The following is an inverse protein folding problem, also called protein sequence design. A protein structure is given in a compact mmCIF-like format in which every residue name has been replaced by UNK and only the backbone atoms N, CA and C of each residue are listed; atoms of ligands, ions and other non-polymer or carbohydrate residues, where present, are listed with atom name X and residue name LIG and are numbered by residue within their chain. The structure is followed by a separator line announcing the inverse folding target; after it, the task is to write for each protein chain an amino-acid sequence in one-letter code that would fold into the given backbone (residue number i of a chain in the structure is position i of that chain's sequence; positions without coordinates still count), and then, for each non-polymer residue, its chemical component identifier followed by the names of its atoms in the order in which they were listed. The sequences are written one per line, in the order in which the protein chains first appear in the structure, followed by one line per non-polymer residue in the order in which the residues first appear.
data_IF_122739332971
#
_entry.id   IF_122739332971
#
_cell.length_a   1.000
_cell.length_b   1.000
_cell.length_c   1.000
_cell.angle_alpha   90.00
_cell.angle_beta   90.00
_cell.angle_gamma   90.00
#
_symmetry.space_group_name_H-M   'P 1'
#
loop_
_entity.id
_entity.type
_entity.pdbx_description
1 polymer ?
#
# COMPACT_ATOMS: atom_id res chain seq x y z
N UNK A 1 11.46 -13.97 3.81
CA UNK A 1 11.18 -15.11 4.68
C UNK A 1 9.29 -14.63 4.34
N UNK A 2 8.98 -16.12 4.63
CA UNK A 2 7.05 -15.59 4.48
C UNK A 2 6.82 -16.91 5.70
N UNK A 3 6.26 -16.13 6.49
CA UNK A 3 5.40 -17.09 7.57
C UNK A 3 4.98 -18.13 7.05
N UNK A 4 5.25 -19.37 8.10
CA UNK A 4 4.37 -20.72 7.65
C UNK A 4 3.86 -21.21 8.92
N UNK A 5 2.85 -21.74 8.82
CA UNK A 5 2.02 -22.23 9.68
C UNK A 5 3.05 -22.99 11.28
N UNK A 6 4.40 -23.42 10.75
CA UNK A 6 5.07 -24.03 11.37
C UNK A 6 6.15 -22.70 12.26
N UNK A 7 5.28 -21.39 12.40
CA UNK A 7 5.88 -20.30 12.54
C UNK A 7 4.79 -19.74 13.81
N UNK A 8 3.87 -20.29 13.90
CA UNK A 8 3.27 -19.73 15.03
C UNK A 8 3.41 -19.74 16.50
N UNK A 9 2.90 -18.59 17.00
CA UNK A 9 3.60 -18.97 18.28
C UNK A 9 4.84 -17.89 18.57
N UNK A 10 5.65 -18.19 17.54
CA UNK A 10 6.95 -17.62 17.24
C UNK A 10 7.21 -16.13 17.04
N UNK A 11 8.43 -15.41 17.38
CA UNK A 11 8.82 -14.26 17.15
C UNK A 11 9.33 -14.34 15.95
N UNK A 12 9.41 -13.36 15.09
CA UNK A 12 10.43 -13.11 14.17
C UNK A 12 11.49 -12.47 14.74
N UNK A 13 12.80 -12.78 14.80
CA UNK A 13 13.85 -12.26 14.59
C UNK A 13 14.91 -11.86 13.58
N UNK A 14 14.69 -10.39 13.32
CA UNK A 14 15.43 -10.12 12.29
C UNK A 14 17.07 -9.16 12.72
N UNK A 15 17.79 -10.85 12.19
CA UNK A 15 19.49 -9.68 12.55
C UNK A 15 20.02 -9.24 11.07
N UNK A 16 20.65 -7.65 11.01
CA UNK A 16 21.10 -7.29 10.08
C UNK A 16 22.47 -7.28 10.10
N UNK A 17 23.15 -8.24 9.72
CA UNK A 17 24.87 -8.44 9.76
C UNK A 17 25.20 -7.63 8.61
N UNK A 18 25.88 -6.30 9.00
CA UNK A 18 26.69 -5.63 7.69
C UNK A 18 27.94 -6.64 7.01
N UNK A 19 27.82 -6.63 6.07
CA UNK A 19 28.76 -7.80 5.19
C UNK A 19 29.71 -6.01 4.24
N UNK A 20 31.11 -6.47 3.83
CA UNK A 20 31.86 -5.80 2.52
C UNK A 20 31.56 -5.95 1.40
N UNK A 21 31.54 -4.83 0.35
CA UNK A 21 31.59 -5.04 -0.82
C UNK A 21 32.00 -6.39 -1.30
N UNK A 22 31.95 -6.90 -2.42
CA UNK A 22 32.17 -8.45 -2.80
C UNK A 22 33.19 -8.08 -3.42
N UNK A 23 34.42 -8.69 -2.37
CA UNK A 23 35.76 -8.55 -2.74
C UNK A 23 36.45 -7.16 -1.97
N UNK A 24 36.03 -7.22 -1.08
CA UNK A 24 36.92 -6.27 0.42
C UNK A 24 36.99 -6.83 1.35
N UNK A 25 37.59 -7.03 2.26
CA UNK A 25 37.88 -7.61 3.82
C UNK A 25 37.73 -6.48 4.68
N UNK A 26 37.50 -5.21 4.24
CA UNK A 26 37.38 -4.02 5.53
C UNK A 26 36.32 -4.62 6.28
N UNK A 27 36.39 -4.26 7.62
CA UNK A 27 36.28 -4.75 8.82
C UNK A 27 34.48 -4.10 9.04
N UNK A 28 33.62 -5.00 9.12
CA UNK A 28 32.34 -4.76 8.85
C UNK A 28 32.29 -4.08 10.52
N UNK A 29 30.71 -2.63 10.53
CA UNK A 29 30.04 -3.05 11.89
C UNK A 29 29.43 -4.08 12.78
N UNK A 30 29.17 -4.05 14.12
CA UNK A 30 28.63 -5.26 14.68
C UNK A 30 27.36 -5.52 13.97
N UNK A 31 26.57 -7.00 14.03
CA UNK A 31 25.30 -6.75 13.53
C UNK A 31 24.05 -6.39 14.94
N UNK A 32 23.06 -5.80 13.94
CA UNK A 32 22.42 -5.84 14.88
C UNK A 32 20.88 -6.31 14.45
N UNK A 33 19.90 -6.33 15.85
CA UNK A 33 18.77 -7.48 15.83
C UNK A 33 17.40 -7.05 16.46
N UNK A 34 16.66 -6.66 16.02
CA UNK A 34 15.43 -6.42 16.58
C UNK A 34 14.63 -8.13 16.49
N UNK A 35 13.39 -7.99 17.70
CA UNK A 35 12.60 -8.52 17.34
C UNK A 35 11.32 -8.26 17.14
N UNK A 36 10.12 -8.87 16.67
CA UNK A 36 8.88 -8.69 16.35
C UNK A 36 7.94 -8.55 18.09
N UNK A 37 7.50 -7.17 17.85
CA UNK A 37 6.54 -7.14 19.54
C UNK A 37 5.32 -8.54 19.56
N UNK A 38 4.54 -9.12 18.50
CA UNK A 38 4.02 -10.03 18.80
C UNK A 38 4.37 -11.04 18.07
N UNK A 39 4.22 -12.68 18.24
CA UNK A 39 4.43 -14.25 17.44
C UNK A 39 3.32 -13.83 16.82
N UNK A 40 3.77 -14.80 15.62
CA UNK A 40 3.39 -15.10 14.32
C UNK A 40 2.17 -15.62 14.69
N UNK A 41 0.82 -15.53 14.00
CA UNK A 41 -0.91 -15.66 14.28
C UNK A 41 -0.92 -16.36 12.91
N UNK A 42 -1.60 -17.59 12.86
CA UNK A 42 -2.44 -17.78 11.75
C UNK A 42 -2.81 -17.06 10.86
N UNK A 43 -2.81 -16.64 9.36
CA UNK A 43 -3.86 -15.78 9.06
C UNK A 43 -5.41 -16.35 8.91
N UNK A 44 -6.13 -15.81 9.60
CA UNK A 44 -7.91 -16.04 9.39
C UNK A 44 -8.10 -16.04 8.13
N UNK A 45 -8.59 -17.30 7.65
CA UNK A 45 -9.38 -17.04 6.32
C UNK A 45 -10.31 -16.28 5.95
N UNK A 46 -10.05 -15.59 5.11
CA UNK A 46 -11.06 -14.51 4.22
C UNK A 46 -12.26 -15.08 3.60
N UNK A 47 -13.36 -15.92 3.78
CA UNK A 47 -14.39 -16.08 3.18
C UNK A 47 -15.15 -15.28 2.59
N UNK A 48 -14.66 -14.06 2.75
CA UNK A 48 -15.67 -12.86 2.18
C UNK A 48 -15.24 -12.48 0.68
N UNK A 49 -14.38 -12.76 0.28
CA UNK A 49 -13.81 -12.51 -1.60
C UNK A 49 -14.93 -13.46 -2.35
N UNK A 50 -15.35 -13.92 -2.15
CA UNK A 50 -15.81 -15.32 -3.38
C UNK A 50 -17.71 -15.06 -3.07
N UNK A 51 -17.71 -14.26 -1.58
CA UNK A 51 -19.40 -13.82 -1.62
C UNK A 51 -20.06 -12.05 -1.72
N UNK A 52 -18.38 -11.71 -2.02
CA UNK A 52 -18.92 -10.49 -2.51
C UNK A 52 -18.44 -10.68 -3.95
N UNK A 53 -18.33 -11.36 -5.16
CA UNK A 53 -18.24 -11.78 -6.19
C UNK A 53 -19.39 -11.87 -6.81
N UNK A 54 -20.63 -12.42 -6.38
CA UNK A 54 -21.57 -13.19 -7.04
C UNK A 54 -22.59 -11.30 -6.92
N UNK A 55 -22.47 -10.22 -5.87
CA UNK A 55 -23.03 -8.92 -6.57
C UNK A 55 -22.67 -8.91 -7.56
N UNK A 56 -21.80 -8.87 -8.21
CA UNK A 56 -21.49 -8.02 -9.66
C UNK A 56 -21.13 -8.74 -10.73
N UNK A 57 -21.73 -9.92 -10.85
CA UNK A 57 -21.85 -10.76 -12.30
C UNK A 57 -23.41 -10.81 -12.31
N UNK A 58 -24.17 -10.76 -13.22
CA UNK A 58 -25.31 -10.82 -14.02
C UNK A 58 -25.79 -12.46 -13.79
N UNK A 59 -26.61 -13.03 -13.26
CA UNK A 59 -27.18 -13.90 -13.10
C UNK A 59 -27.25 -14.95 -14.11
N UNK A 60 -26.97 -14.14 -15.44
CA UNK A 60 -27.10 -15.40 -16.96
C UNK A 60 -25.13 -15.89 -17.23
N UNK A 61 -24.51 -15.35 -16.48
CA UNK A 61 -23.41 -15.57 -17.35
C UNK A 61 -22.61 -16.77 -16.31
N UNK A 62 -23.10 -17.05 -15.41
CA UNK A 62 -22.30 -18.01 -14.25
C UNK A 62 -23.06 -19.43 -14.48
N UNK A 63 -24.05 -19.84 -15.29
CA UNK A 63 -25.07 -20.73 -14.99
C UNK A 63 -24.33 -22.10 -15.23
N UNK A 64 -23.33 -21.59 -16.12
CA UNK A 64 -21.97 -23.02 -16.48
C UNK A 64 -21.03 -23.46 -16.34
N UNK A 65 -20.71 -22.78 -14.61
CA UNK A 65 -19.26 -23.20 -14.69
C UNK A 65 -18.63 -23.38 -13.18
N UNK A 66 -19.29 -23.22 -12.02
CA UNK A 66 -19.51 -23.51 -10.94
C UNK A 66 -20.62 -24.47 -10.53
N UNK A 67 -21.14 -25.62 -9.95
CA UNK A 67 -21.87 -26.13 -9.29
C UNK A 67 -21.45 -26.27 -8.15
N UNK A 68 -22.23 -25.62 -7.42
CA UNK A 68 -22.01 -24.99 -6.15
C UNK A 68 -22.17 -26.59 -4.77
N UNK A 69 -22.24 -27.09 -5.65
CA UNK A 69 -22.16 -28.43 -4.57
C UNK A 69 -21.35 -29.65 -4.23
N UNK A 70 -19.88 -28.69 -4.40
CA UNK A 70 -18.76 -29.91 -3.72
C UNK A 70 -18.06 -28.61 -2.57
N UNK A 71 -18.65 -28.39 -1.54
CA UNK A 71 -18.25 -27.50 -0.33
C UNK A 71 -18.82 -28.13 1.13
N UNK A 72 -19.32 -29.89 0.76
CA UNK A 72 -19.55 -30.04 1.88
C UNK A 72 -18.45 -29.98 3.12
N UNK A 73 -18.89 -28.84 3.92
CA UNK A 73 -18.74 -29.52 5.30
C UNK A 73 -19.07 -28.06 6.13
N UNK A 74 -20.27 -27.86 6.81
CA UNK A 74 -20.48 -27.09 7.92
C UNK A 74 -20.13 -27.19 8.98
N UNK A 75 -19.16 -26.20 8.96
CA UNK A 75 -18.71 -25.91 10.15
C UNK A 75 -18.84 -24.57 10.63
N UNK A 76 -19.31 -23.84 11.53
CA UNK A 76 -19.99 -23.36 11.96
C UNK A 76 -18.63 -22.50 12.49
N UNK A 77 -17.70 -21.95 11.67
CA UNK A 77 -16.53 -21.12 12.67
C UNK A 77 -17.39 -20.28 12.46
N UNK A 78 -17.99 -19.70 13.43
CA UNK A 78 -18.46 -18.75 13.85
C UNK A 78 -16.66 -17.96 14.51
N UNK A 79 -16.86 -16.96 14.57
CA UNK A 79 -15.80 -16.13 15.21
C UNK A 79 -15.86 -16.35 16.58
N UNK A 80 -14.55 -16.77 17.29
CA UNK A 80 -14.68 -16.37 19.08
C UNK A 80 -14.71 -14.92 19.07
N UNK A 81 -15.70 -14.77 19.93
CA UNK A 81 -16.10 -13.68 20.81
C UNK A 81 -15.22 -13.00 20.84
N UNK A 82 -14.17 -12.74 20.33
CA UNK A 82 -13.11 -11.71 20.85
C UNK A 82 -13.64 -10.28 20.50
N UNK A 83 -14.22 -9.69 21.97
CA UNK A 83 -14.96 -8.00 22.06
C UNK A 83 -14.73 -7.58 20.67
N UNK A 84 -15.41 -7.49 19.67
CA UNK A 84 -16.09 -6.97 18.27
C UNK A 84 -14.69 -5.56 17.99
N UNK A 85 -13.86 -6.33 17.69
CA UNK A 85 -12.52 -5.87 16.99
C UNK A 85 -12.83 -5.28 15.24
N UNK A 86 -12.89 -3.87 15.75
CA UNK A 86 -13.22 -2.88 14.38
C UNK A 86 -12.53 -3.60 13.38
N UNK A 87 -13.17 -3.87 12.74
CA UNK A 87 -12.08 -4.16 11.03
C UNK A 87 -12.56 -3.65 10.23
N UNK A 88 -10.58 -2.60 9.85
CA UNK A 88 -10.56 -1.80 8.85
C UNK A 88 -10.36 -2.55 7.79
N UNK A 89 -10.63 -2.36 6.05
CA UNK A 89 -10.52 -3.09 5.20
C UNK A 89 -9.32 -2.02 4.30
N UNK A 90 -8.45 -2.50 4.29
CA UNK A 90 -7.29 -1.50 3.27
C UNK A 90 -7.15 -2.41 2.03
N UNK A 91 -6.81 -1.48 0.91
CA UNK A 91 -6.45 -1.78 -0.44
C UNK A 91 -5.19 -1.09 -1.01
N UNK A 92 -4.35 -1.63 -1.18
CA UNK A 92 -3.12 -0.94 -1.41
C UNK A 92 -2.80 -1.56 -3.00
N UNK A 93 -2.77 -0.51 -4.17
CA UNK A 93 -2.84 -1.10 -5.52
C UNK A 93 -2.53 -0.14 -5.98
N UNK A 94 -1.25 -0.59 -7.19
CA UNK A 94 -0.25 0.26 -8.27
C UNK A 94 -1.30 -0.22 -9.53
N UNK A 95 -1.90 0.82 -10.15
CA UNK A 95 -2.73 0.96 -11.02
C UNK A 95 -2.21 1.57 -12.30
N UNK A 96 -0.48 0.94 -12.58
CA UNK A 96 -0.11 1.10 -13.93
C UNK A 96 -0.22 2.32 -14.92
N UNK A 97 0.81 3.45 -14.87
CA UNK A 97 1.15 4.46 -15.05
C UNK A 97 0.81 4.38 -16.40
N UNK A 98 0.33 4.97 -17.96
CA UNK A 98 0.40 5.68 -19.34
C UNK A 98 1.85 6.24 -19.42
N UNK A 99 2.13 7.07 -18.13
CA UNK A 99 3.53 7.69 -18.19
C UNK A 99 4.29 6.78 -18.73
N UNK A 100 4.77 5.30 -18.49
CA UNK A 100 5.51 4.40 -18.57
C UNK A 100 4.82 3.81 -19.93
N UNK A 101 4.03 3.86 -20.99
CA UNK A 101 3.26 3.24 -21.88
C UNK A 101 4.74 2.51 -22.99
N UNK A 102 5.89 3.71 -23.07
CA UNK A 102 6.80 3.27 -23.86
C UNK A 102 7.66 1.99 -23.77
N UNK A 103 7.71 1.61 -22.61
CA UNK A 103 8.67 0.24 -22.25
C UNK A 103 7.40 -1.04 -21.70
N UNK A 104 6.14 -1.00 -22.15
CA UNK A 104 5.32 -1.87 -22.21
C UNK A 104 5.30 -2.53 -23.16
N UNK A 105 6.20 -2.41 -24.84
CA UNK A 105 6.41 -3.14 -25.22
C UNK A 105 7.09 -4.16 -25.10
N UNK A 106 8.44 -4.16 -24.45
CA UNK A 106 9.23 -4.63 -23.79
C UNK A 106 9.07 -5.47 -22.57
N UNK A 107 8.48 -5.15 -21.86
CA UNK A 107 8.15 -5.62 -20.32
C UNK A 107 6.99 -6.60 -20.27
N UNK A 108 5.72 -6.24 -21.77
CA UNK A 108 4.36 -7.14 -21.81
C UNK A 108 4.01 -7.48 -23.04
N UNK A 109 5.24 -8.06 -23.63
CA UNK A 109 5.28 -8.72 -25.15
C UNK A 109 4.04 -9.24 -25.26
N UNK A 110 3.04 -9.60 -24.90
CA UNK A 110 2.18 -10.46 -24.65
C UNK A 110 0.89 -10.12 -24.24
N UNK A 111 0.73 -8.55 -24.20
CA UNK A 111 -0.24 -7.84 -23.77
C UNK A 111 -0.72 -6.85 -24.76
N UNK A 112 -2.33 -7.12 -25.47
CA UNK A 112 -2.73 -6.34 -26.91
C UNK A 112 -2.41 -5.15 -26.24
N UNK A 113 -2.60 -4.47 -27.47
CA UNK A 113 -2.31 -2.90 -27.70
C UNK A 113 -4.17 -2.02 -26.81
N UNK A 114 -5.26 -3.20 -27.37
CA UNK A 114 -5.91 -2.86 -26.80
C UNK A 114 -6.97 -2.62 -25.09
N UNK A 115 -6.38 -3.82 -24.85
CA UNK A 115 -6.14 -4.12 -23.40
C UNK A 115 -5.25 -3.24 -22.57
N UNK A 116 -4.19 -2.56 -23.17
CA UNK A 116 -3.18 -1.74 -23.05
C UNK A 116 -3.91 0.05 -22.94
N UNK A 117 -4.92 -0.11 -23.28
CA UNK A 117 -6.15 1.17 -23.63
C UNK A 117 -6.25 1.74 -21.92
N UNK A 118 -5.84 3.17 -21.82
CA UNK A 118 -6.52 3.38 -20.10
C UNK A 118 -8.24 3.18 -20.39
N UNK A 119 -8.93 3.34 -21.30
CA UNK A 119 -10.04 3.46 -21.18
C UNK A 119 -11.11 1.84 -21.38
N UNK A 120 -10.45 0.64 -21.74
CA UNK A 120 -10.32 -0.29 -21.11
C UNK A 120 -9.89 -0.97 -19.30
N UNK A 121 -8.68 -0.59 -19.46
CA UNK A 121 -8.02 -1.01 -18.26
C UNK A 121 -8.41 -0.30 -17.02
N UNK A 122 -8.81 1.14 -16.62
CA UNK A 122 -9.29 2.05 -16.00
C UNK A 122 -10.67 1.64 -14.70
N UNK A 123 -11.63 1.54 -16.01
CA UNK A 123 -12.54 0.59 -15.32
C UNK A 123 -12.51 -0.55 -14.66
N UNK A 124 -11.78 -1.58 -15.18
CA UNK A 124 -11.55 -2.88 -14.81
C UNK A 124 -11.26 -2.66 -13.71
N UNK A 125 -9.58 -1.73 -13.21
CA UNK A 125 -9.15 -1.48 -12.12
C UNK A 125 -10.09 -1.49 -10.88
N UNK A 126 -11.15 0.17 -11.56
CA UNK A 126 -12.04 0.59 -10.48
C UNK A 126 -12.80 -0.65 -10.03
N UNK A 127 -13.17 -1.50 -11.06
CA UNK A 127 -14.20 -2.79 -10.67
C UNK A 127 -13.42 -3.71 -9.61
N UNK A 128 -11.97 -3.80 -9.78
CA UNK A 128 -11.15 -4.48 -8.27
C UNK A 128 -11.75 -4.21 -6.68
N UNK A 129 -11.76 -2.72 -7.12
CA UNK A 129 -11.70 -1.65 -5.99
C UNK A 129 -13.06 -1.73 -5.38
N UNK A 130 -14.42 -1.75 -5.91
CA UNK A 130 -15.90 -2.11 -5.41
C UNK A 130 -15.90 -3.05 -4.95
N UNK A 131 -15.22 -4.59 -6.15
CA UNK A 131 -15.35 -5.92 -5.58
C UNK A 131 -14.33 -6.09 -4.19
N UNK A 132 -13.22 -5.52 -3.53
CA UNK A 132 -12.94 -5.36 -2.51
C UNK A 132 -13.67 -4.66 -1.47
N UNK A 133 -14.16 -3.93 -1.92
CA UNK A 133 -14.99 -2.87 -1.15
C UNK A 133 -14.34 -2.15 0.09
N UNK A 134 -13.11 -1.82 0.25
CA UNK A 134 -12.47 -1.47 0.86
C UNK A 134 -12.51 -0.26 1.93
N UNK A 135 -12.33 0.19 2.81
CA UNK A 135 -12.54 1.29 3.60
C UNK A 135 -11.68 2.51 3.32
N UNK A 136 -10.26 1.78 2.83
CA UNK A 136 -8.94 3.16 2.63
C UNK A 136 -8.39 1.98 1.53
N UNK A 137 -8.32 3.06 0.30
CA UNK A 137 -7.43 2.72 -0.51
C UNK A 137 -6.56 3.47 -1.00
N UNK A 138 -5.14 2.95 -1.34
CA UNK A 138 -3.94 3.67 -1.73
C UNK A 138 -3.59 3.13 -2.93
N UNK A 139 -3.56 4.33 -3.97
CA UNK A 139 -3.28 4.21 -5.25
C UNK A 139 -1.56 4.41 -5.44
N UNK A 140 -0.83 3.71 -6.67
CA UNK A 140 0.45 4.16 -6.71
C UNK A 140 0.51 4.16 -8.46
N UNK A 141 1.39 4.25 -9.12
CA UNK A 141 1.35 4.89 -10.19
C UNK A 141 -0.27 5.19 -11.17
N UNK A 142 -0.46 6.20 -10.58
CA UNK A 142 -2.03 6.81 -10.81
C UNK A 142 -1.05 8.42 -11.65
N UNK A 143 -1.67 8.46 -13.17
CA UNK A 143 -1.30 9.53 -14.01
C UNK A 143 -2.00 10.68 -13.43
N UNK A 144 -1.64 12.06 -13.74
CA UNK A 144 -2.17 13.14 -13.13
C UNK A 144 -3.37 13.79 -13.88
N UNK A 145 -3.58 13.17 -15.34
CA UNK A 145 -4.58 12.78 -16.13
C UNK A 145 -5.54 12.44 -15.83
N UNK A 146 -5.47 11.43 -15.28
CA UNK A 146 -6.06 10.09 -15.27
C UNK A 146 -6.99 10.14 -13.20
N UNK A 147 -5.78 10.56 -13.12
CA UNK A 147 -6.63 11.32 -11.41
C UNK A 147 -7.78 12.07 -11.54
N UNK A 148 -7.84 12.99 -12.38
CA UNK A 148 -9.12 14.19 -12.32
C UNK A 148 -9.81 13.76 -12.91
N UNK A 149 -10.00 13.25 -14.37
CA UNK A 149 -10.69 12.29 -15.66
C UNK A 149 -11.54 11.33 -14.98
N UNK A 150 -10.77 10.90 -14.34
CA UNK A 150 -10.90 8.97 -13.82
C UNK A 150 -12.08 9.05 -12.52
N UNK A 151 -10.51 8.67 -11.94
CA UNK A 151 -10.29 7.99 -10.19
C UNK A 151 -11.01 9.16 -9.67
N UNK A 152 -11.19 10.13 -9.16
CA UNK A 152 -12.17 11.27 -9.02
C UNK A 152 -12.81 11.37 -8.68
N UNK A 153 -13.88 11.98 -9.88
CA UNK A 153 -14.89 10.97 -10.37
C UNK A 153 -15.49 10.18 -9.76
N UNK A 154 -15.08 8.27 -10.11
CA UNK A 154 -15.74 7.44 -10.17
C UNK A 154 -15.24 6.66 -8.38
N UNK A 155 -14.33 7.29 -7.72
CA UNK A 155 -14.47 7.05 -6.23
C UNK A 155 -15.68 7.77 -5.56
N UNK A 156 -15.56 9.24 -6.06
CA UNK A 156 -16.61 10.03 -5.52
C UNK A 156 -17.99 9.34 -5.74
N UNK A 157 -18.76 8.84 -7.15
CA UNK A 157 -19.86 7.94 -7.32
C UNK A 157 -19.69 6.65 -6.80
N UNK A 158 -18.89 6.21 -5.86
CA UNK A 158 -18.65 4.70 -5.10
C UNK A 158 -18.31 5.24 -3.80
N UNK A 159 -18.81 6.40 -2.99
CA UNK A 159 -18.93 7.06 -1.65
C UNK A 159 -17.41 6.92 -0.96
N UNK A 160 -16.33 7.48 -1.85
CA UNK A 160 -15.08 7.74 -1.60
C UNK A 160 -14.58 9.25 -1.39
N UNK A 161 -13.84 9.92 -0.41
CA UNK A 161 -13.65 10.83 -0.81
C UNK A 161 -11.74 11.29 -0.70
N UNK A 162 -11.18 12.28 -1.55
CA UNK A 162 -9.65 11.97 -1.53
C UNK A 162 -9.30 12.55 0.10
N UNK A 163 -8.01 11.41 0.19
CA UNK A 163 -7.53 11.91 1.52
C UNK A 163 -6.15 12.67 1.09
N UNK A 164 -5.94 13.76 0.97
CA UNK A 164 -5.01 14.77 0.47
C UNK A 164 -4.79 14.70 -1.12
N UNK A 165 -3.44 15.01 -1.39
CA UNK A 165 -3.61 15.63 -3.07
C UNK A 165 -2.93 14.14 -3.91
N UNK A 166 -2.97 14.09 -4.86
CA UNK A 166 -1.86 13.70 -5.65
C UNK A 166 -0.69 13.97 -5.36
N UNK A 167 -0.02 12.95 -4.85
CA UNK A 167 1.53 13.45 -4.15
C UNK A 167 1.90 12.48 -5.65
N UNK A 168 2.00 13.68 -6.26
CA UNK A 168 3.12 13.55 -8.06
C UNK A 168 4.64 13.51 -7.86
N UNK A 169 5.23 12.41 -8.41
CA UNK A 169 6.95 12.59 -8.32
C UNK A 169 7.50 13.86 -9.04
N UNK A 170 8.54 14.46 -8.45
CA UNK A 170 8.98 15.61 -8.98
C UNK A 170 9.68 15.99 -10.15
N UNK A 171 9.60 14.62 -10.82
CA UNK A 171 10.40 14.47 -12.05
C UNK A 171 9.51 14.88 -13.40
N UNK A 172 10.07 14.08 -14.32
CA UNK A 172 9.28 14.62 -15.63
C UNK A 172 8.12 13.64 -15.70
N UNK A 173 7.70 12.25 -15.01
CA UNK A 173 6.88 11.81 -15.07
C UNK A 173 5.93 11.57 -14.24
N UNK A 174 4.63 12.16 -15.03
CA UNK A 174 3.46 12.60 -14.66
C UNK A 174 2.41 11.62 -13.59
N UNK A 175 2.83 11.20 -12.59
CA UNK A 175 2.08 10.18 -12.09
C UNK A 175 2.46 10.09 -10.93
N UNK A 176 2.04 9.35 -9.64
CA UNK A 176 1.94 9.56 -8.21
C UNK A 176 1.17 8.40 -7.22
N UNK A 177 1.09 8.80 -6.18
CA UNK A 177 0.76 8.41 -5.06
C UNK A 177 -0.79 9.13 -4.99
N UNK A 178 -2.04 8.00 -4.30
CA UNK A 178 -3.28 8.90 -3.67
C UNK A 178 -3.75 8.25 -2.97
N UNK A 179 -4.51 9.11 -2.00
CA UNK A 179 -5.17 7.85 -1.14
C UNK A 179 -6.78 8.68 -1.11
N UNK A 180 -7.67 7.42 -0.99
CA UNK A 180 -9.05 7.73 -0.96
C UNK A 180 -9.86 6.83 0.45
N UNK A 181 -10.36 7.27 0.72
CA UNK A 181 -11.35 6.99 2.16
C UNK A 181 -12.83 7.01 2.17
N UNK A 182 -13.74 6.50 2.72
CA UNK A 182 -14.97 6.11 2.51
C UNK A 182 -15.69 6.91 3.30
N UNK A 183 -16.32 7.93 2.91
CA UNK A 183 -16.90 9.31 3.39
C UNK A 183 -17.49 9.28 4.47
N UNK A 184 -18.40 8.37 4.81
CA UNK A 184 -19.43 7.58 5.82
C UNK A 184 -18.55 6.99 7.41
N UNK A 185 -17.38 6.23 6.72
CA UNK A 185 -16.65 6.05 7.84
C UNK A 185 -15.33 6.57 8.41
N UNK A 186 -14.97 7.72 7.36
CA UNK A 186 -13.80 8.37 8.06
C UNK A 186 -13.59 10.11 7.39
N UNK A 187 -13.18 10.60 8.61
CA UNK A 187 -13.13 12.14 8.39
C UNK A 187 -11.19 12.45 8.13
N UNK A 188 -10.84 12.72 7.01
CA UNK A 188 -9.69 13.43 6.71
C UNK A 188 -9.41 14.57 7.87
N UNK A 189 -8.58 14.21 8.34
CA UNK A 189 -7.79 15.33 9.43
C UNK A 189 -6.31 16.73 9.06
N UNK A 190 -5.69 15.99 8.21
CA UNK A 190 -4.58 16.09 7.89
C UNK A 190 -3.87 14.98 6.74
N UNK A 191 -3.13 15.76 5.72
CA UNK A 191 -2.02 15.25 5.09
C UNK A 191 -1.41 15.79 4.17
N UNK A 192 0.16 15.39 4.26
CA UNK A 192 1.59 15.90 3.51
C UNK A 192 2.02 14.71 2.66
N UNK A 193 2.37 15.54 2.03
CA UNK A 193 3.28 14.96 1.00
C UNK A 193 4.30 14.97 1.02
N UNK A 194 5.60 14.09 1.34
CA UNK A 194 6.85 13.91 1.49
C UNK A 194 7.85 13.90 1.31
N UNK A 195 8.53 14.59 0.40
CA UNK A 195 10.02 14.11 -0.38
C UNK A 195 10.78 12.76 0.19
N UNK A 196 10.94 11.85 -0.50
CA UNK A 196 11.77 10.79 0.05
C UNK A 196 13.19 10.77 -0.61
N UNK A 197 13.57 11.54 -0.98
CA UNK A 197 14.78 11.88 -1.71
C UNK A 197 16.08 11.89 -0.47
N UNK A 198 15.97 12.65 0.49
CA UNK A 198 17.02 13.29 1.26
C UNK A 198 16.35 12.66 2.43
N UNK A 199 17.22 12.05 3.87
CA UNK A 199 17.11 12.45 4.92
C UNK A 199 16.14 13.50 5.49
N UNK A 200 14.87 13.44 6.26
CA UNK A 200 14.25 14.50 6.61
C UNK A 200 14.74 15.41 7.68
N UNK A 201 14.63 16.72 7.63
CA UNK A 201 14.85 17.58 8.49
C UNK A 201 14.86 17.89 9.43
N UNK A 202 14.59 16.45 10.31
CA UNK A 202 14.29 16.31 12.01
C UNK A 202 15.65 16.02 12.70
N UNK A 203 15.63 16.30 13.65
CA UNK A 203 16.76 15.89 14.44
C UNK A 203 17.65 15.17 14.89
N UNK A 204 16.41 13.46 14.85
CA UNK A 204 16.58 12.30 14.76
C UNK A 204 17.27 11.63 13.09
N UNK A 205 17.12 12.61 12.50
CA UNK A 205 17.68 11.80 11.01
C UNK A 205 19.28 12.87 10.90
N UNK A 206 20.07 13.74 11.58
CA UNK A 206 20.96 13.99 11.59
C UNK A 206 21.86 13.11 11.43
N UNK A 207 21.91 12.44 12.15
CA UNK A 207 23.29 10.96 11.90
C UNK A 207 23.11 10.59 10.58
N UNK A 208 21.96 10.62 10.00
CA UNK A 208 21.65 9.86 8.91
C UNK A 208 21.98 10.53 7.46
N UNK A 209 21.56 12.02 7.47
CA UNK A 209 22.35 13.30 6.50
C UNK A 209 23.83 13.06 6.79
N UNK A 210 24.43 13.27 8.00
CA UNK A 210 26.16 12.77 8.63
C UNK A 210 26.18 12.14 7.57
N UNK A 211 25.96 10.79 7.54
CA UNK A 211 26.46 9.50 6.49
C UNK A 211 25.88 9.66 5.38
N UNK A 212 24.71 10.10 4.31
CA UNK A 212 24.84 10.60 3.55
C UNK A 212 25.73 11.43 3.50
N UNK A 213 26.28 12.55 3.34
CA UNK A 213 27.07 13.50 3.33
C UNK A 213 28.67 13.16 3.45
N UNK A 214 28.90 11.78 3.96
CA UNK A 214 30.20 10.88 3.93
C UNK A 214 29.77 10.20 2.56
N UNK A 215 29.04 10.34 1.85
CA UNK A 215 28.93 8.98 0.83
C UNK A 215 28.82 10.24 -0.77
N UNK A 216 29.25 10.31 -1.59
CA UNK A 216 29.53 11.41 -2.49
C UNK A 216 28.17 10.25 -3.86
N UNK A 217 28.63 9.14 -3.98
CA UNK A 217 27.52 8.20 -5.22
C UNK A 217 26.75 8.40 -4.47
N UNK A 218 26.17 8.06 -3.48
CA UNK A 218 24.82 8.01 -3.11
C UNK A 218 24.49 9.40 -2.85
N UNK A 219 25.01 10.24 -2.62
CA UNK A 219 24.31 11.84 -2.65
C UNK A 219 24.26 12.16 -4.26
N UNK A 220 24.67 11.69 -4.99
CA UNK A 220 24.28 11.90 -6.36
C UNK A 220 23.17 11.30 -7.33
N UNK A 221 22.68 9.75 -6.29
CA UNK A 221 22.01 8.70 -6.80
C UNK A 221 20.55 9.77 -5.99
N UNK A 222 20.65 9.83 -5.14
CA UNK A 222 19.93 10.49 -4.25
C UNK A 222 18.95 11.80 -5.20
N UNK A 223 20.09 12.68 -5.27
CA UNK A 223 19.63 13.94 -5.80
C UNK A 223 18.68 13.85 -6.88
N UNK A 224 18.88 12.58 -8.02
CA UNK A 224 18.10 12.28 -9.39
C UNK A 224 16.93 11.26 -9.24
N UNK A 225 17.01 11.15 -7.24
CA UNK A 225 15.57 10.55 -6.94
C UNK A 225 14.11 11.45 -6.94
N UNK A 226 13.34 11.53 -7.27
CA UNK A 226 11.96 12.24 -6.92
C UNK A 226 11.09 11.45 -6.45
N UNK A 227 11.21 10.30 -5.99
CA UNK A 227 10.14 9.82 -5.29
C UNK A 227 9.53 10.39 -3.65
N UNK A 228 8.31 10.46 -3.76
CA UNK A 228 7.53 10.71 -2.80
C UNK A 228 6.41 10.16 -2.15
N UNK A 229 6.29 10.41 -0.59
CA UNK A 229 5.28 9.43 -0.10
C UNK A 229 3.86 10.63 0.58
N UNK A 230 2.71 9.75 0.22
CA UNK A 230 1.76 10.77 0.87
C UNK A 230 1.29 10.18 2.47
N UNK A 231 1.29 11.01 3.32
CA UNK A 231 0.78 10.51 4.81
C UNK A 231 -0.38 11.52 5.41
N UNK A 232 -1.18 10.59 5.29
CA UNK A 232 -2.73 11.02 5.94
C UNK A 232 -3.28 10.66 7.40
N UNK A 233 -3.67 11.71 8.18
CA UNK A 233 -4.04 11.28 9.24
C UNK A 233 -6.01 11.77 9.23
N UNK A 234 -6.41 10.40 9.64
CA UNK A 234 -7.97 10.06 9.85
C UNK A 234 -8.48 9.59 11.14
N UNK A 235 -9.63 10.24 11.19
CA UNK A 235 -10.37 10.03 12.20
C UNK A 235 -11.44 9.15 12.10
N UNK A 236 -12.22 8.24 12.64
CA UNK A 236 -13.11 7.54 12.29
C UNK A 236 -14.51 8.19 12.49
N UNK A 237 -15.60 8.02 11.66
CA UNK A 237 -16.70 9.10 11.92
C UNK A 237 -17.56 8.10 13.02
N UNK A 238 -18.47 8.83 13.82
CA UNK A 238 -18.88 8.36 15.02
C UNK A 238 -20.54 8.17 14.01
N UNK A 239 -21.20 7.11 14.35
CA UNK A 239 -22.16 6.65 13.70
C UNK A 239 -23.42 7.96 14.72
N UNK A 240 -24.41 8.21 14.02
CA UNK A 240 -25.54 8.93 15.36
C UNK A 240 -25.85 7.79 16.23
N UNK A 241 -25.80 8.05 17.52
CA UNK A 241 -26.27 7.22 18.65
C UNK A 241 -25.12 6.52 18.78
N UNK A 242 -23.69 6.87 18.95
CA UNK A 242 -22.36 5.70 19.27
C UNK A 242 -22.37 6.95 20.96
N UNK A 243 -22.53 7.83 21.26
CA UNK A 243 -22.16 8.29 22.02
C UNK A 243 -21.57 7.66 23.63
N UNK A 244 -21.72 6.08 23.93
CA UNK A 244 -22.04 5.19 25.02
C UNK A 244 -20.91 3.89 24.09
N UNK A 245 -20.24 3.88 22.94
CA UNK A 245 -19.76 2.75 22.75
C UNK A 245 -18.43 2.87 22.88
N UNK A 246 -17.77 1.92 23.39
CA UNK A 246 -16.64 1.93 24.13
C UNK A 246 -15.95 0.83 22.77
N UNK A 247 -16.23 0.49 22.14
CA UNK A 247 -15.92 -0.40 20.80
C UNK A 247 -15.64 0.84 19.89
N UNK A 248 -15.40 2.00 20.20
CA UNK A 248 -15.05 3.13 18.99
C UNK A 248 -13.65 2.80 18.10
N UNK A 249 -13.99 2.88 16.77
CA UNK A 249 -12.98 2.85 15.82
C UNK A 249 -11.60 3.86 16.75
N UNK A 250 -10.62 3.87 16.28
CA UNK A 250 -9.24 4.43 16.68
C UNK A 250 -9.19 5.65 15.18
N UNK A 251 -8.30 6.69 15.75
CA UNK A 251 -7.78 7.22 14.88
C UNK A 251 -6.56 6.40 13.91
N UNK A 252 -6.52 6.85 12.73
CA UNK A 252 -5.23 6.20 11.34
C UNK A 252 -4.14 7.15 11.43
N UNK A 253 -2.91 6.39 11.31
CA UNK A 253 -2.13 7.06 9.85
C UNK A 253 -2.13 6.04 9.11
N UNK A 254 -2.53 6.64 7.57
CA UNK A 254 -1.61 5.80 6.42
C UNK A 254 -1.03 6.79 5.48
N UNK A 255 0.30 5.68 5.60
CA UNK A 255 1.06 6.30 4.66
C UNK A 255 1.15 5.42 2.88
N UNK A 256 1.18 5.80 2.38
CA UNK A 256 0.79 5.38 0.80
C UNK A 256 2.50 6.17 0.00
N UNK A 257 3.11 4.89 -0.86
CA UNK A 257 4.43 5.25 -1.70
C UNK A 257 4.63 4.32 -2.38
N UNK A 258 5.62 4.78 -3.39
CA UNK A 258 5.96 3.69 -4.63
C UNK A 258 7.25 3.91 -4.28
N UNK A 259 8.13 3.31 -3.93
CA UNK A 259 9.79 3.38 -3.60
C UNK A 259 10.34 3.23 -5.21
N UNK A 260 11.91 3.83 -4.64
CA UNK A 260 13.03 3.66 -5.67
C UNK A 260 13.02 1.89 -6.35
N UNK A 261 12.66 2.19 -7.78
CA UNK A 261 12.19 0.75 -8.19
C UNK A 261 13.70 -0.06 -8.97
N UNK A 262 14.71 0.62 -8.55
CA UNK A 262 16.23 -0.27 -9.45
C UNK A 262 16.51 -1.77 -8.59
N UNK A 263 16.12 -2.41 -8.82
CA UNK A 263 16.86 -3.97 -8.13
C UNK A 263 17.95 -3.72 -7.08
N UNK A 264 18.73 -3.30 -7.79
CA UNK A 264 20.66 -3.48 -6.80
C UNK A 264 19.85 -1.74 -5.82
N UNK A 265 19.31 -1.03 -6.01
CA UNK A 265 19.11 -0.14 -5.04
C UNK A 265 18.51 -0.18 -3.45
N UNK A 266 18.85 -1.11 -3.12
CA UNK A 266 17.82 -1.63 -1.49
C UNK A 266 18.58 -0.81 -0.55
N UNK A 267 19.89 -0.10 -0.64
CA UNK A 267 20.21 1.03 0.25
C UNK A 267 19.29 2.16 -0.14
N UNK A 268 19.30 2.62 -1.16
CA UNK A 268 17.81 3.58 -1.33
C UNK A 268 16.88 3.36 -0.75
N UNK A 269 15.80 2.35 -0.88
CA UNK A 269 14.69 1.76 -0.38
C UNK A 269 14.26 1.88 1.37
N UNK A 270 16.00 1.55 1.84
CA UNK A 270 15.96 1.17 2.95
C UNK A 270 15.72 3.03 3.54
N UNK A 271 16.51 3.60 2.81
CA UNK A 271 16.66 5.46 3.39
C UNK A 271 15.28 6.17 3.19
N UNK A 272 14.28 5.81 2.44
CA UNK A 272 13.36 6.07 1.70
C UNK A 272 12.36 5.78 2.67
N UNK A 273 11.91 4.33 3.06
CA UNK A 273 11.10 3.76 4.12
C UNK A 273 11.69 3.79 5.51
N UNK A 274 12.72 4.48 6.06
CA UNK A 274 12.61 4.92 7.42
C UNK A 274 12.73 6.27 7.56
N UNK A 275 12.48 7.08 6.42
CA UNK A 275 11.94 8.82 6.50
C UNK A 275 11.04 8.70 6.54
N UNK A 276 9.93 7.91 5.58
CA UNK A 276 8.50 7.95 5.44
C UNK A 276 8.16 7.48 6.94
N UNK A 277 8.61 6.58 7.51
CA UNK A 277 8.31 6.02 9.24
C UNK A 277 8.33 6.87 9.79
N UNK A 278 9.51 7.66 9.68
CA UNK A 278 9.70 9.09 10.54
C UNK A 278 8.38 9.98 10.52
N UNK A 279 8.01 10.01 9.65
CA UNK A 279 7.02 11.17 9.30
C UNK A 279 6.01 10.99 9.68
N UNK A 280 5.21 9.61 9.57
CA UNK A 280 4.48 8.99 9.95
C UNK A 280 3.94 8.94 11.60
#
# INVERSE_FOLDING_TARGET
YVPTPADEGFVLVVTATPKPPRGDEAPCGAPASFATKRATAAARPRPDALKRMVNFVPSSAWSKRVSAEECGSETSDELPDDKKASVVRIMTYNVLADAYKHTWASLYPYYSLANADPHARLPLAMQDVLLASPEIVALQEVDRKWYGEFWVPQMRAAGYVQAGPLAEKTGLTKEGCCVFVKADAWRVVDAAVVSLKDPGPMPEEEATAAFVRTQPHLREALAKISTVGLVVKLEPRRGKGAENDTSARRPLVVANAHLFFHPGATHVRALQTRWLLRHA
#
